data_IF_492684465704
#
_entry.id   IF_492684465704
#
_cell.length_a   1.000
_cell.length_b   1.000
_cell.length_c   1.000
_cell.angle_alpha   90.00
_cell.angle_beta   90.00
_cell.angle_gamma   90.00
#
_symmetry.space_group_name_H-M   'P 1'
#
loop_
_entity.id
_entity.type
_entity.pdbx_description
1 polymer ?
#
# COMPACT_ATOMS: atom_id res chain seq x y z
N UNK A 1 3.56 -0.89 -7.70
CA UNK A 1 2.75 -1.50 -8.32
C UNK A 1 3.38 -2.97 -8.99
N UNK A 2 3.99 -2.64 -9.48
CA UNK A 2 4.86 -4.25 -10.37
C UNK A 2 5.50 -4.48 -9.07
N UNK A 3 6.72 -4.09 -8.17
CA UNK A 3 7.15 -4.25 -7.36
C UNK A 3 6.97 -5.11 -6.33
N UNK A 4 5.68 -4.53 -5.74
CA UNK A 4 4.46 -5.92 -4.80
C UNK A 4 3.93 -6.65 -5.76
N UNK A 5 3.34 -6.76 -6.81
CA UNK A 5 3.34 -7.99 -7.63
C UNK A 5 4.39 -8.83 -7.32
N UNK A 6 5.57 -9.07 -8.05
CA UNK A 6 6.87 -9.44 -7.79
C UNK A 6 6.92 -9.93 -6.73
N UNK A 7 7.41 -9.21 -5.28
CA UNK A 7 7.02 -9.48 -4.61
C UNK A 7 6.57 -10.36 -3.50
N UNK A 8 5.38 -10.36 -3.94
CA UNK A 8 4.53 -11.42 -3.81
C UNK A 8 4.40 -12.63 -4.50
N UNK A 9 4.77 -12.94 -5.82
CA UNK A 9 5.47 -13.95 -6.57
C UNK A 9 6.84 -14.39 -5.87
N UNK A 10 7.79 -14.28 -5.29
CA UNK A 10 9.00 -14.59 -5.22
C UNK A 10 8.82 -14.69 -3.53
N UNK A 11 7.67 -14.53 -2.62
CA UNK A 11 7.30 -14.61 -1.47
C UNK A 11 8.56 -13.80 -0.61
N UNK A 12 8.57 -12.47 -0.85
CA UNK A 12 9.02 -11.70 -0.62
C UNK A 12 8.14 -10.67 -0.58
N UNK A 13 7.89 -11.00 1.58
CA UNK A 13 7.22 -9.79 2.33
C UNK A 13 7.96 -8.14 2.22
N UNK A 14 6.38 -7.11 1.96
CA UNK A 14 6.54 -5.68 2.00
C UNK A 14 6.22 -5.33 3.04
N UNK A 15 6.96 -4.53 3.63
CA UNK A 15 6.36 -3.64 4.60
C UNK A 15 6.85 -2.19 3.89
N UNK A 16 5.86 -1.05 4.01
CA UNK A 16 6.12 0.29 3.46
C UNK A 16 5.13 1.11 4.17
N UNK A 17 5.09 2.41 4.10
CA UNK A 17 4.61 3.30 4.88
C UNK A 17 3.83 4.33 3.44
N UNK A 18 2.44 3.93 3.27
CA UNK A 18 1.64 5.45 2.65
C UNK A 18 1.81 6.72 2.97
N UNK A 19 2.45 7.61 2.54
CA UNK A 19 3.11 8.94 2.53
C UNK A 19 2.21 9.69 2.37
N UNK A 20 1.44 10.81 3.06
CA UNK A 20 0.78 12.00 2.84
C UNK A 20 0.95 13.17 3.41
N UNK A 21 0.62 14.60 3.03
CA UNK A 21 0.60 15.42 3.78
C UNK A 21 2.32 15.93 3.10
N UNK A 22 2.57 15.75 1.88
CA UNK A 22 4.12 16.24 1.38
C UNK A 22 3.53 17.14 0.77
N UNK A 23 4.77 18.32 1.39
CA UNK A 23 4.86 19.80 0.52
C UNK A 23 4.80 19.93 -0.93
N UNK A 24 3.32 20.60 -1.19
CA UNK A 24 3.13 21.08 -2.45
C UNK A 24 1.69 19.89 -3.26
N UNK A 25 1.59 18.79 -2.41
CA UNK A 25 0.36 18.06 -2.84
C UNK A 25 -1.19 18.79 -3.16
N UNK A 26 -1.20 18.06 -4.41
CA UNK A 26 -2.59 18.83 -4.98
C UNK A 26 -3.79 17.55 -3.97
N UNK A 27 -5.27 17.82 -3.71
CA UNK A 27 -5.92 16.70 -3.34
C UNK A 27 -7.14 15.67 -4.37
N UNK A 28 -6.91 16.24 -5.39
CA UNK A 28 -7.43 15.93 -7.27
C UNK A 28 -6.34 14.70 -7.04
N UNK A 29 -4.78 14.81 -7.03
CA UNK A 29 -4.23 13.97 -6.82
C UNK A 29 -4.56 12.42 -5.58
N UNK A 30 -5.06 12.82 -4.50
CA UNK A 30 -5.44 11.36 -3.72
C UNK A 30 -6.54 10.90 -4.06
N UNK A 31 -7.81 11.92 -4.65
CA UNK A 31 -8.69 11.25 -5.44
C UNK A 31 -8.30 10.67 -6.99
N UNK A 32 -7.76 10.62 -7.81
CA UNK A 32 -6.83 9.87 -8.54
C UNK A 32 -6.54 8.23 -8.30
N UNK A 33 -5.95 8.58 -7.01
CA UNK A 33 -4.88 7.47 -6.03
C UNK A 33 -6.27 6.51 -5.37
N UNK A 34 -7.44 6.83 -4.82
CA UNK A 34 -8.13 6.26 -4.54
C UNK A 34 -8.98 5.32 -5.50
N UNK A 35 -9.08 5.94 -6.78
CA UNK A 35 -9.74 5.49 -8.28
C UNK A 35 -9.49 4.49 -7.99
N UNK A 36 -8.14 4.43 -8.22
CA UNK A 36 -7.21 2.74 -8.83
C UNK A 36 -6.54 1.38 -7.44
N UNK A 37 -6.75 2.24 -6.26
CA UNK A 37 -6.69 1.40 -4.80
C UNK A 37 -7.17 0.16 -4.91
N UNK A 38 -8.48 -0.34 -5.32
CA UNK A 38 -9.81 -1.20 -5.67
C UNK A 38 -8.81 -2.19 -6.16
N UNK A 39 -7.81 -1.52 -7.57
CA UNK A 39 -7.45 -2.59 -8.26
C UNK A 39 -5.83 -3.69 -7.39
N UNK A 40 -5.31 -2.91 -6.50
CA UNK A 40 -4.18 -3.75 -6.04
C UNK A 40 -4.65 -4.37 -4.85
N UNK A 41 -5.83 -4.74 -3.92
CA UNK A 41 -6.47 -4.73 -2.98
C UNK A 41 -5.38 -6.56 -2.44
N UNK A 42 -5.63 -6.90 -3.59
CA UNK A 42 -4.79 -8.96 -3.75
C UNK A 42 -3.00 -8.59 -2.82
N UNK A 43 -2.75 -7.16 -3.85
CA UNK A 43 -1.21 -7.10 -3.12
C UNK A 43 -0.84 -6.96 -1.81
N UNK A 44 -0.03 -6.91 -1.28
CA UNK A 44 0.53 -6.20 -0.03
C UNK A 44 0.17 -4.86 0.17
N UNK A 45 -0.97 -4.44 1.63
CA UNK A 45 -0.89 -3.49 1.73
C UNK A 45 0.25 -2.31 2.50
N UNK A 46 0.22 -1.28 2.50
CA UNK A 46 1.10 -0.63 3.63
C UNK A 46 0.67 -1.15 5.12
N UNK A 47 1.53 -0.67 5.73
CA UNK A 47 1.37 -0.59 7.21
C UNK A 47 0.94 0.04 8.08
N UNK A 48 0.96 1.53 7.29
CA UNK A 48 0.00 2.74 7.53
C UNK A 48 0.12 3.90 6.52
N UNK A 49 -1.00 4.91 6.74
CA UNK A 49 -1.25 6.01 6.46
C UNK A 49 -0.57 6.95 7.08
N UNK A 50 1.01 7.56 6.82
CA UNK A 50 1.86 8.39 7.46
C UNK A 50 1.86 9.67 6.92
N UNK A 51 1.72 10.36 7.64
CA UNK A 51 2.06 12.05 7.79
C UNK A 51 3.93 11.86 6.96
N UNK A 52 4.38 12.63 6.06
CA UNK A 52 5.84 12.66 5.96
C UNK A 52 6.20 13.81 7.01
N UNK A 53 7.32 13.44 7.64
CA UNK A 53 8.46 13.36 8.69
C UNK A 53 9.28 14.45 8.20
N UNK A 54 10.02 14.95 8.73
CA UNK A 54 10.78 15.99 8.32
C UNK A 54 11.60 15.53 9.10
N UNK A 55 12.94 14.80 8.50
CA UNK A 55 14.06 14.86 9.33
C UNK A 55 15.65 15.43 8.87
N UNK A 56 16.49 15.51 9.87
CA UNK A 56 17.22 16.43 9.95
C UNK A 56 18.22 16.07 8.53
N UNK A 57 19.03 16.54 8.10
CA UNK A 57 19.66 16.38 6.76
C UNK A 57 18.65 15.98 5.35
N UNK A 58 17.43 16.07 5.62
CA UNK A 58 16.41 16.27 4.86
C UNK A 58 16.26 17.24 3.45
N UNK A 59 15.90 17.26 2.70
CA UNK A 59 16.04 18.52 1.14
C UNK A 59 15.37 19.36 2.42
N UNK A 60 13.89 18.73 2.96
CA UNK A 60 12.96 19.81 3.83
C UNK A 60 13.32 20.71 4.68
N UNK A 61 14.32 19.75 5.21
CA UNK A 61 14.93 20.32 6.77
C UNK A 61 16.28 21.15 6.08
N UNK A 62 17.20 21.09 5.08
CA UNK A 62 18.14 21.91 4.72
C UNK A 62 17.86 23.41 3.65
N UNK A 63 16.22 23.23 3.24
CA UNK A 63 16.22 23.96 2.57
C UNK A 63 14.77 24.55 2.62
N UNK A 64 13.79 24.96 4.17
CA UNK A 64 12.77 24.96 4.22
C UNK A 64 12.24 25.69 3.52
N UNK A 65 12.36 26.81 3.32
CA UNK A 65 12.04 27.96 2.81
C UNK A 65 11.51 27.67 1.02
N UNK A 66 12.11 26.98 0.31
CA UNK A 66 11.96 26.59 -0.77
C UNK A 66 10.96 26.10 -1.23
N UNK A 67 10.56 25.01 -0.09
CA UNK A 67 9.36 24.15 0.02
C UNK A 67 7.88 24.98 0.75
N UNK A 68 8.04 26.51 0.89
CA UNK A 68 7.45 27.12 1.73
C UNK A 68 7.15 26.57 2.81
N UNK A 69 8.05 25.64 4.16
CA UNK A 69 8.51 24.85 5.63
C UNK A 69 8.92 26.01 6.07
N UNK A 70 7.48 26.39 7.73
CA UNK A 70 8.40 26.63 8.87
C UNK A 70 8.32 25.46 9.75
N UNK A 71 9.97 24.85 10.05
CA UNK A 71 10.39 24.00 10.69
C UNK A 71 10.34 23.89 12.31
N UNK A 72 9.97 23.49 13.01
CA UNK A 72 10.04 23.54 14.29
C UNK A 72 11.09 21.72 14.98
N UNK A 73 11.60 21.74 16.17
CA UNK A 73 11.75 20.44 16.59
C UNK A 73 10.32 19.88 17.33
N UNK A 74 10.67 18.22 16.35
CA UNK A 74 9.58 17.74 16.95
C UNK A 74 8.70 17.88 18.50
N UNK A 75 7.95 18.60 18.77
CA UNK A 75 6.98 18.54 20.47
C UNK A 75 7.62 17.81 21.38
N UNK A 76 7.29 17.03 20.78
CA UNK A 76 7.73 15.54 22.12
C UNK A 76 9.07 15.90 22.71
N UNK A 77 10.07 16.59 21.49
CA UNK A 77 11.69 16.62 22.72
C UNK A 77 11.74 17.04 23.81
N UNK A 78 10.74 18.56 23.66
CA UNK A 78 10.65 19.37 24.78
C UNK A 78 9.97 18.99 25.98
N UNK A 79 9.25 17.72 25.77
CA UNK A 79 8.79 16.67 27.76
C UNK A 79 9.95 16.03 28.07
N UNK A 80 10.96 15.91 26.95
CA UNK A 80 12.35 14.59 27.47
C UNK A 80 12.93 15.68 27.97
N UNK A 81 13.34 16.61 27.50
CA UNK A 81 15.09 17.33 27.24
C UNK A 81 14.50 19.28 27.60
N UNK A 82 14.54 19.07 28.70
CA UNK A 82 14.02 20.60 29.44
C UNK A 82 15.20 21.75 28.96
N UNK A 83 15.74 22.01 27.14
CA UNK A 83 16.56 22.59 26.90
C UNK A 83 15.54 23.70 26.21
N UNK A 84 16.53 25.30 26.28
CA UNK A 84 16.02 26.02 24.83
C UNK A 84 15.85 25.67 23.88
N UNK A 85 14.72 26.40 22.94
CA UNK A 85 14.53 26.31 21.56
C UNK A 85 15.57 25.88 20.54
N UNK A 86 16.50 26.94 21.04
CA UNK A 86 17.85 26.96 19.69
C UNK A 86 18.52 25.41 20.35
N UNK A 87 18.68 25.30 21.20
CA UNK A 87 19.12 23.74 21.68
C UNK A 87 19.13 22.79 21.42
N UNK A 88 17.29 23.00 21.42
CA UNK A 88 16.64 21.42 21.29
C UNK A 88 16.73 21.49 19.55
N UNK A 89 17.17 22.59 19.21
CA UNK A 89 17.07 22.64 17.51
C UNK A 89 18.03 22.10 16.98
N UNK A 90 19.49 22.11 17.82
CA UNK A 90 20.83 22.00 17.74
C UNK A 90 20.59 20.19 17.66
N UNK A 91 19.66 19.65 18.55
CA UNK A 91 19.72 18.37 19.29
C UNK A 91 18.94 17.34 18.55
N UNK A 92 17.84 17.99 18.29
CA UNK A 92 16.52 17.29 17.49
C UNK A 92 17.14 16.58 15.85
N UNK A 93 16.30 15.38 15.90
CA UNK A 93 16.92 14.88 14.52
C UNK A 93 15.13 14.75 13.81
N UNK A 94 14.17 14.76 14.30
CA UNK A 94 13.24 14.93 13.77
C UNK A 94 12.33 16.49 14.25
N UNK A 95 11.35 16.84 13.17
CA UNK A 95 11.01 18.03 12.26
C UNK A 95 9.42 18.09 12.47
N UNK A 96 8.58 19.22 12.88
CA UNK A 96 7.13 19.18 12.39
C UNK A 96 7.45 20.97 11.51
N UNK A 97 6.39 20.47 10.56
CA UNK A 97 6.03 22.65 10.29
C UNK A 97 4.70 22.35 11.11
N UNK A 98 5.23 24.34 11.64
CA UNK A 98 4.55 25.13 12.17
C UNK A 98 2.71 24.81 11.87
N UNK A 99 3.06 24.84 10.30
CA UNK A 99 1.54 25.12 9.76
C UNK A 99 0.51 23.54 10.36
N UNK A 100 1.03 22.55 10.83
CA UNK A 100 1.03 21.10 11.04
C UNK A 100 0.36 21.03 12.67
N UNK A 101 1.17 21.94 13.45
CA UNK A 101 0.97 21.97 14.84
C UNK A 101 -0.18 22.87 14.84
N UNK A 102 -0.34 23.63 13.93
CA UNK A 102 -1.87 24.58 13.98
C UNK A 102 -3.26 23.07 13.44
N UNK A 103 -2.45 22.37 12.87
CA UNK A 103 -3.99 21.14 11.90
C UNK A 103 -4.01 20.46 12.93
N UNK A 104 -3.55 19.97 14.11
CA UNK A 104 -3.64 19.26 15.12
C UNK A 104 -4.98 19.51 15.67
N UNK A 105 -5.22 20.95 15.54
CA UNK A 105 -6.65 21.40 16.13
C UNK A 105 -8.22 21.71 15.77
N UNK A 106 -8.02 20.79 14.17
CA UNK A 106 -8.77 20.84 13.23
C UNK A 106 -10.01 19.29 13.72
N UNK A 107 -10.98 19.11 13.78
CA UNK A 107 -11.70 17.82 14.27
C UNK A 107 -11.98 16.77 12.57
N UNK A 108 -12.08 15.57 12.67
CA UNK A 108 -11.50 14.95 11.67
C UNK A 108 -12.58 15.36 10.37
N UNK A 109 -14.00 15.63 10.95
CA UNK A 109 -15.05 15.76 10.08
C UNK A 109 -14.44 17.79 9.45
N UNK A 110 -13.92 18.49 10.13
CA UNK A 110 -13.48 19.91 8.83
C UNK A 110 -12.20 19.20 8.33
N UNK A 111 -10.96 17.65 9.09
CA UNK A 111 -10.25 17.56 7.98
C UNK A 111 -10.89 16.71 6.92
N UNK A 112 -11.81 16.38 6.81
CA UNK A 112 -12.32 15.42 5.74
C UNK A 112 -12.94 16.78 4.57
N UNK A 113 -14.11 17.44 5.21
CA UNK A 113 -14.60 18.51 4.97
C UNK A 113 -13.42 19.26 3.19
N UNK A 114 -12.04 19.49 4.36
CA UNK A 114 -11.28 20.48 3.35
C UNK A 114 -10.52 19.35 2.37
N UNK A 115 -10.57 18.44 2.53
CA UNK A 115 -9.68 17.20 1.60
C UNK A 115 -10.26 16.02 1.26
N UNK A 116 -11.26 16.32 0.78
CA UNK A 116 -12.16 14.83 0.44
C UNK A 116 -11.21 13.45 0.15
N UNK A 117 -10.44 14.40 -1.34
CA UNK A 117 -9.31 13.14 -1.82
C UNK A 117 -8.32 12.16 -0.41
N UNK A 118 -7.44 12.99 0.06
CA UNK A 118 -7.07 12.29 1.73
C UNK A 118 -7.73 11.35 2.08
N UNK A 119 -8.92 11.87 2.05
CA UNK A 119 -9.82 11.04 2.90
C UNK A 119 -10.23 10.00 2.73
N UNK A 120 -10.88 10.04 0.90
CA UNK A 120 -11.00 9.17 0.30
C UNK A 120 -9.62 7.72 0.06
N UNK A 121 -8.40 8.22 0.21
CA UNK A 121 -7.29 7.43 0.52
C UNK A 121 -7.07 6.67 1.71
N UNK A 122 -7.16 7.49 2.57
CA UNK A 122 -7.04 7.07 4.32
C UNK A 122 -7.84 6.05 4.13
N UNK A 123 -8.99 6.14 3.62
CA UNK A 123 -10.19 5.14 4.09
C UNK A 123 -10.14 3.94 3.23
N UNK A 124 -9.85 3.88 1.78
CA UNK A 124 -9.41 3.20 0.88
C UNK A 124 -8.31 1.63 1.41
N UNK A 125 -7.27 2.74 2.38
CA UNK A 125 -6.17 2.32 2.65
C UNK A 125 -6.62 1.25 3.63
N UNK A 126 -7.06 1.99 4.79
CA UNK A 126 -7.32 1.07 6.27
C UNK A 126 -8.77 0.23 5.69
N UNK A 127 -9.17 0.02 4.17
CA UNK A 127 -9.72 -1.18 4.08
C UNK A 127 -8.94 -2.02 3.09
N UNK A 128 -8.19 -1.59 2.41
CA UNK A 128 -7.15 -2.51 1.85
C UNK A 128 -6.21 -3.44 3.49
N UNK A 129 -6.13 -3.01 4.50
CA UNK A 129 -5.07 -3.30 5.30
C UNK A 129 -6.17 -4.80 6.38
N UNK A 130 -7.58 -3.98 6.40
CA UNK A 130 -8.65 -5.03 6.73
C UNK A 130 -8.89 -6.33 5.66
N UNK A 131 -8.57 -5.70 5.13
CA UNK A 131 -8.86 -7.09 3.96
C UNK A 131 -7.70 -8.06 4.41
N UNK A 132 -6.56 -7.70 3.98
CA UNK A 132 -5.35 -8.64 4.33
C UNK A 132 -5.43 -9.61 5.55
N UNK A 133 -5.66 -8.59 6.83
CA UNK A 133 -5.58 -9.17 7.57
C UNK A 133 -6.56 -10.79 8.23
N UNK A 134 -7.51 -10.98 6.76
CA UNK A 134 -8.39 -12.00 7.08
C UNK A 134 -8.03 -13.53 7.14
N UNK A 135 -8.30 -14.23 7.90
CA UNK A 135 -7.95 -15.67 7.10
C UNK A 135 -7.36 -16.12 5.25
N UNK A 136 -6.38 -16.79 5.48
CA UNK A 136 -5.76 -16.52 3.34
C UNK A 136 -6.74 -16.98 2.99
N UNK A 137 -7.63 -17.67 3.35
CA UNK A 137 -8.98 -18.56 2.39
C UNK A 137 -9.75 -17.13 2.01
N UNK A 138 -9.77 -16.47 2.97
CA UNK A 138 -10.99 -15.02 2.70
C UNK A 138 -10.26 -13.81 2.26
N UNK A 139 -8.65 -13.73 1.82
CA UNK A 139 -8.56 -12.37 1.10
C UNK A 139 -8.22 -12.10 -0.20
N UNK A 140 -8.46 -11.10 -0.98
CA UNK A 140 -8.52 -11.13 -1.92
C UNK A 140 -7.88 -11.63 -3.19
N UNK A 141 -7.80 -12.17 -3.92
CA UNK A 141 -7.19 -13.01 -4.85
C UNK A 141 -7.74 -12.59 -6.61
N UNK A 142 -6.44 -12.23 -6.63
CA UNK A 142 -6.52 -12.20 -8.57
C UNK A 142 -4.80 -12.99 -9.11
N UNK A 143 -5.53 -14.08 -9.20
CA UNK A 143 -4.53 -15.38 -9.61
C UNK A 143 -4.79 -15.70 -11.05
N UNK A 144 -3.49 -16.27 -12.00
CA UNK A 144 -3.60 -16.46 -13.00
C UNK A 144 -2.91 -17.71 -13.05
N UNK A 145 -3.54 -18.65 -13.98
CA UNK A 145 -2.29 -19.81 -14.51
C UNK A 145 -2.79 -19.81 -16.08
N UNK A 146 -1.48 -19.93 -16.46
CA UNK A 146 -1.29 -20.57 -18.37
C UNK A 146 -0.86 -21.34 -18.64
N UNK A 147 -1.63 -21.86 -19.22
CA UNK A 147 -1.50 -23.08 -20.01
C UNK A 147 -0.66 -22.97 -21.31
N UNK A 148 -0.21 -22.08 -21.83
CA UNK A 148 0.92 -22.28 -23.13
C UNK A 148 -0.49 -21.37 -24.28
N UNK A 149 -1.71 -21.98 -24.38
CA UNK A 149 -2.62 -21.48 -25.05
C UNK A 149 -4.27 -20.74 -24.32
N UNK A 150 -3.85 -20.19 -23.24
CA UNK A 150 -4.94 -19.74 -22.34
C UNK A 150 -4.28 -19.30 -21.33
N UNK A 151 -4.57 -18.30 -20.09
CA UNK A 151 -4.85 -18.02 -19.16
C UNK A 151 -6.29 -17.76 -18.40
N UNK A 152 -5.64 -18.71 -17.23
CA UNK A 152 -7.31 -18.54 -16.47
C UNK A 152 -6.64 -17.80 -15.45
N UNK A 153 -7.93 -16.72 -15.29
CA UNK A 153 -7.47 -15.97 -13.95
C UNK A 153 -8.69 -16.03 -13.27
N UNK A 154 -8.65 -16.27 -11.51
CA UNK A 154 -9.59 -16.26 -10.79
C UNK A 154 -9.42 -15.22 -10.39
N UNK A 155 -10.87 -14.33 -9.62
CA UNK A 155 -10.61 -13.24 -9.29
C UNK A 155 -11.84 -13.08 -8.38
N UNK A 156 -11.36 -12.72 -7.14
CA UNK A 156 -12.31 -13.48 -5.47
C UNK A 156 -12.18 -11.31 -4.71
N UNK A 157 -11.57 -10.30 -5.22
CA UNK A 157 -11.68 -9.16 -5.02
C UNK A 157 -13.26 -8.43 -5.38
N UNK A 158 -13.40 -7.86 -4.05
CA UNK A 158 -14.91 -6.94 -4.21
C UNK A 158 -14.95 -6.47 -5.70
N UNK A 159 -14.59 -5.95 -6.25
CA UNK A 159 -14.29 -4.95 -7.25
C UNK A 159 -15.11 -6.17 -8.22
N UNK A 160 -14.26 -7.22 -8.53
CA UNK A 160 -14.36 -8.31 -9.36
C UNK A 160 -15.87 -8.25 -10.76
N UNK A 161 -15.68 -7.96 -12.16
CA UNK A 161 -16.59 -7.97 -12.58
C UNK A 161 -17.18 -9.45 -13.09
N UNK A 162 -16.33 -10.64 -12.64
CA UNK A 162 -16.79 -11.86 -12.76
C UNK A 162 -15.41 -12.74 -11.86
N UNK A 163 -16.19 -13.93 -11.61
CA UNK A 163 -14.96 -14.66 -10.88
C UNK A 163 -14.27 -14.95 -11.48
N UNK A 164 -14.75 -15.93 -12.67
CA UNK A 164 -12.87 -16.29 -13.56
C UNK A 164 -13.21 -15.90 -14.85
N UNK A 165 -12.11 -15.67 -15.43
CA UNK A 165 -12.14 -14.81 -16.85
C UNK A 165 -10.64 -16.12 -17.61
N UNK A 166 -11.22 -16.16 -18.65
CA UNK A 166 -10.61 -16.84 -19.87
C UNK A 166 -9.75 -15.79 -21.05
N UNK A 167 -8.13 -15.47 -20.94
CA UNK A 167 -7.86 -15.15 -22.20
C UNK A 167 -7.21 -16.05 -23.15
N UNK A 168 -7.53 -15.24 -24.32
CA UNK A 168 -7.00 -16.51 -25.57
C UNK A 168 -6.76 -15.72 -26.82
N UNK A 169 -5.32 -16.30 -27.58
CA UNK A 169 -5.03 -15.36 -28.98
C UNK A 169 -4.49 -13.93 -28.22
N UNK A 170 -4.94 -12.95 -29.60
CA UNK A 170 -4.53 -11.80 -28.49
C UNK A 170 -4.30 -11.09 -27.10
N UNK A 171 -5.39 -11.06 -26.72
CA UNK A 171 -5.65 -10.81 -25.01
C UNK A 171 -4.71 -11.36 -24.49
N UNK A 172 -4.48 -12.72 -24.05
CA UNK A 172 -3.42 -13.28 -23.61
C UNK A 172 -2.34 -12.90 -24.16
N UNK A 173 -1.52 -12.57 -25.22
CA UNK A 173 -0.66 -12.13 -25.67
C UNK A 173 -0.18 -10.58 -25.08
N UNK A 174 -1.05 -9.69 -25.23
CA UNK A 174 -1.23 -8.44 -24.41
C UNK A 174 -1.02 -8.54 -23.09
N UNK A 175 -2.19 -9.43 -22.40
CA UNK A 175 -1.53 -9.35 -21.14
C UNK A 175 -0.27 -9.63 -20.21
N UNK A 176 0.28 -10.77 -20.86
CA UNK A 176 1.50 -11.27 -20.97
C UNK A 176 2.51 -9.82 -21.19
N UNK A 177 2.47 -9.22 -22.60
CA UNK A 177 2.93 -8.43 -22.38
C UNK A 177 3.36 -7.11 -21.52
N UNK A 178 2.01 -6.95 -21.04
CA UNK A 178 1.85 -5.99 -19.64
C UNK A 178 2.79 -6.60 -18.64
N UNK A 179 3.20 -7.51 -18.53
CA UNK A 179 3.83 -8.44 -17.47
C UNK A 179 4.52 -7.53 -16.29
N UNK A 180 5.28 -6.80 -17.36
CA UNK A 180 5.77 -5.22 -16.81
C UNK A 180 5.35 -4.06 -17.48
N UNK A 181 5.16 -3.29 -16.67
CA UNK A 181 4.79 -1.60 -16.84
C UNK A 181 5.06 -1.17 -17.93
N UNK A 182 4.68 -1.45 -19.17
CA UNK A 182 4.90 -0.29 -20.35
C UNK A 182 4.02 1.02 -20.59
N UNK A 183 4.72 1.46 -21.52
CA UNK A 183 4.39 2.97 -21.88
C UNK A 183 3.30 2.18 -23.26
N UNK A 184 2.09 3.25 -23.57
CA UNK A 184 0.89 2.85 -24.28
C UNK A 184 1.48 3.13 -25.50
N UNK A 185 2.84 4.08 -26.15
CA UNK A 185 3.33 3.62 -27.43
C UNK A 185 4.29 2.75 -27.58
N UNK A 186 4.86 2.10 -26.30
CA UNK A 186 6.04 0.78 -26.69
C UNK A 186 5.08 -0.74 -26.85
N UNK A 187 4.01 -0.72 -26.07
CA UNK A 187 2.58 -1.81 -26.38
C UNK A 187 2.82 -2.26 -27.20
N UNK A 188 2.90 -1.85 -28.99
CA UNK A 188 2.40 -3.03 -29.70
C UNK A 188 3.67 -3.40 -30.39
N UNK A 189 4.94 -2.36 -30.25
CA UNK A 189 6.22 -2.80 -30.75
C UNK A 189 6.89 -3.88 -29.64
N UNK A 190 6.57 -3.80 -28.38
CA UNK A 190 7.35 -4.89 -27.31
C UNK A 190 6.27 -6.10 -28.00
N UNK A 191 4.98 -6.48 -28.09
CA UNK A 191 4.07 -7.41 -28.20
C UNK A 191 4.50 -7.90 -29.49
N UNK A 192 4.91 -7.61 -30.86
CA UNK A 192 5.13 -7.95 -31.93
C UNK A 192 6.74 -8.73 -31.75
N UNK A 193 7.57 -7.82 -31.09
CA UNK A 193 8.37 -8.18 -31.05
C UNK A 193 8.57 -9.79 -30.07
N UNK A 194 8.09 -9.40 -28.94
CA UNK A 194 7.97 -10.94 -27.81
C UNK A 194 7.29 -11.87 -28.54
N UNK A 195 6.35 -11.77 -29.13
CA UNK A 195 5.48 -13.01 -29.71
C UNK A 195 5.61 -13.37 -31.21
N UNK A 196 6.46 -13.02 -32.13
CA UNK A 196 6.65 -12.50 -33.75
C UNK A 196 5.51 -12.76 -33.90
N UNK A 197 4.10 -11.76 -34.06
CA UNK A 197 3.12 -11.19 -34.72
C UNK A 197 2.98 -9.82 -35.15
N UNK A 198 2.17 -9.19 -36.13
CA UNK A 198 1.91 -8.22 -36.79
C UNK A 198 0.92 -7.68 -36.34
N UNK A 199 0.62 -6.93 -34.96
CA UNK A 199 -1.16 -6.66 -34.37
C UNK A 199 -0.29 -5.32 -34.83
N UNK A 200 -1.64 -4.19 -34.97
CA UNK A 200 -1.52 -2.97 -35.21
C UNK A 200 -2.33 -2.24 -33.40
N UNK A 201 -2.37 -1.36 -33.51
CA UNK A 201 -3.07 -0.01 -32.48
C UNK A 201 -4.50 -0.26 -32.34
N UNK A 202 -4.42 -0.53 -33.79
CA UNK A 202 -6.48 -0.98 -33.64
C UNK A 202 -6.80 -2.21 -33.33
N UNK A 203 -6.37 -3.23 -33.17
CA UNK A 203 -6.71 -4.74 -32.98
C UNK A 203 -6.22 -4.41 -31.06
N UNK A 204 -5.23 -4.15 -30.85
CA UNK A 204 -4.60 -4.13 -29.78
C UNK A 204 -5.58 -3.20 -28.21
N UNK A 205 -6.16 -2.04 -28.87
CA UNK A 205 -6.58 -0.80 -28.24
C UNK A 205 -7.94 -1.28 -27.47
N UNK A 206 -8.65 -2.30 -28.06
CA UNK A 206 -10.12 -2.91 -27.62
C UNK A 206 -9.95 -4.06 -26.72
N UNK A 207 -8.59 -4.51 -27.12
CA UNK A 207 -7.99 -5.63 -26.00
C UNK A 207 -7.56 -5.26 -24.35
N UNK A 208 -7.24 -4.47 -24.70
CA UNK A 208 -6.55 -3.34 -23.59
C UNK A 208 -7.88 -3.20 -22.34
N UNK A 209 -8.77 -1.92 -23.31
CA UNK A 209 -10.09 -1.72 -23.18
C UNK A 209 -10.96 -2.64 -22.54
N UNK A 210 -11.00 -3.69 -22.77
CA UNK A 210 -11.89 -4.66 -22.19
C UNK A 210 -10.51 -5.37 -20.68
N UNK A 211 -9.92 -5.74 -21.30
CA UNK A 211 -8.90 -5.73 -19.94
C UNK A 211 -9.18 -4.79 -18.30
N UNK A 212 -9.07 -3.40 -19.02
CA UNK A 212 -8.97 -2.75 -17.97
C UNK A 212 -10.61 -2.55 -17.35
N UNK A 213 -11.68 -2.66 -18.14
CA UNK A 213 -12.95 -2.60 -18.29
C UNK A 213 -13.11 -3.58 -17.32
N UNK A 214 -13.02 -4.84 -17.04
CA UNK A 214 -12.83 -5.96 -16.68
C UNK A 214 -12.19 -6.06 -15.41
N UNK A 215 -11.20 -4.92 -14.48
CA UNK A 215 -10.31 -4.84 -13.84
C UNK A 215 -9.37 -5.42 -13.87
N UNK A 216 -8.97 -6.18 -14.92
CA UNK A 216 -7.00 -7.22 -14.88
C UNK A 216 -6.34 -6.46 -15.00
N UNK A 217 -6.13 -5.46 -15.70
CA UNK A 217 -5.06 -4.43 -15.53
C UNK A 217 -5.05 -3.10 -15.45
N UNK A 218 -4.49 -2.67 -14.74
CA UNK A 218 -4.20 -1.20 -13.87
C UNK A 218 -3.83 -0.17 -15.47
N UNK A 219 -4.26 0.80 -15.43
CA UNK A 219 -3.90 1.93 -16.47
C UNK A 219 -3.35 3.00 -15.37
N UNK A 220 -2.61 3.63 -15.05
CA UNK A 220 -2.07 5.00 -14.43
C UNK A 220 -1.74 5.43 -15.29
N UNK A 221 -1.56 6.86 -15.36
CA UNK A 221 -0.92 8.21 -16.68
C UNK A 221 -0.91 7.42 -17.72
N UNK A 222 0.06 6.90 -18.66
CA UNK A 222 0.26 6.50 -19.77
C UNK A 222 0.92 4.68 -20.04
N UNK A 223 0.46 4.19 -18.56
CA UNK A 223 1.33 2.81 -18.36
C UNK A 223 0.25 1.68 -18.37
N UNK A 224 0.51 0.75 -18.85
CA UNK A 224 -0.51 -0.42 -18.55
C UNK A 224 0.30 -1.06 -18.06
N UNK A 225 -0.42 -2.31 -16.66
CA UNK A 225 0.17 -3.31 -15.94
C UNK A 225 -0.62 -4.50 -15.95
N UNK A 226 -0.21 -5.93 -15.98
CA UNK A 226 -1.51 -6.84 -15.69
C UNK A 226 -0.89 -6.48 -14.33
N UNK A 227 -2.21 -7.26 -13.72
CA UNK A 227 -2.25 -7.18 -12.28
C UNK A 227 -2.89 -8.62 -11.53
N UNK A 228 -2.78 -10.03 -12.69
CA UNK A 228 -2.89 -10.94 -11.54
C UNK A 228 -1.46 -11.27 -11.14
N UNK A 229 -1.53 -12.56 -10.34
CA UNK A 229 -0.34 -13.28 -9.35
C UNK A 229 -0.21 -14.18 -10.18
N UNK A 230 1.12 -15.22 -10.71
CA UNK A 230 1.32 -16.43 -11.20
C UNK A 230 0.67 -17.74 -9.97
N UNK A 231 0.21 -18.53 -10.31
CA UNK A 231 -0.41 -19.90 -9.75
C UNK A 231 0.56 -20.55 -9.46
N UNK A 232 0.67 -20.96 -7.94
CA UNK A 232 2.19 -21.56 -7.29
C UNK A 232 3.52 -20.87 -7.43
N UNK A 233 3.48 -19.66 -7.28
CA UNK A 233 4.56 -18.37 -7.65
C UNK A 233 4.48 -18.22 -6.02
N UNK A 234 3.20 -17.70 -5.23
CA UNK A 234 2.61 -17.02 -4.19
C UNK A 234 3.10 -18.33 -2.76
N UNK A 235 4.07 -17.72 -2.67
CA UNK A 235 5.24 -18.45 -1.66
C UNK A 235 4.50 -17.76 -0.03
N UNK A 236 3.96 -16.41 -0.36
CA UNK A 236 3.33 -15.33 0.97
C UNK A 236 2.79 -16.22 2.00
N UNK A 237 1.83 -17.28 1.30
CA UNK A 237 1.17 -18.14 2.18
C UNK A 237 1.68 -18.71 3.14
N UNK A 238 3.14 -18.98 2.91
CA UNK A 238 3.84 -20.34 3.96
C UNK A 238 4.43 -19.39 4.70
N UNK A 239 4.88 -17.73 4.90
CA UNK A 239 6.48 -17.36 5.28
C UNK A 239 5.93 -17.04 7.05
N UNK A 240 6.29 -17.38 8.42
CA UNK A 240 6.25 -17.13 9.79
C UNK A 240 6.54 -15.80 9.40
N UNK A 241 5.91 -14.63 9.42
CA UNK A 241 6.54 -13.38 9.81
C UNK A 241 7.70 -13.74 10.55
N UNK A 242 8.93 -12.26 10.21
CA UNK A 242 10.40 -12.74 10.68
C UNK A 242 9.92 -11.73 12.44
N UNK A 243 9.21 -10.81 12.24
CA UNK A 243 8.66 -9.74 13.30
C UNK A 243 8.01 -10.63 14.37
N UNK A 244 7.79 -11.83 14.25
CA UNK A 244 6.80 -13.00 15.09
C UNK A 244 5.11 -12.36 14.98
N UNK A 245 4.19 -13.27 15.37
CA UNK A 245 2.92 -12.86 14.62
C UNK A 245 2.26 -12.69 16.65
N UNK A 246 1.75 -11.83 16.73
CA UNK A 246 0.48 -12.54 17.89
C UNK A 246 -0.42 -12.41 17.37
N UNK A 247 -1.35 -13.84 17.41
CA UNK A 247 -2.87 -14.25 16.80
C UNK A 247 -3.05 -13.39 17.73
N UNK A 248 -3.72 -12.61 17.30
CA UNK A 248 -4.94 -11.73 18.09
C UNK A 248 -5.97 -12.25 18.38
N UNK A 249 -6.95 -13.24 17.56
CA UNK A 249 -7.42 -14.18 18.05
C UNK A 249 -7.61 -14.77 19.23
N UNK A 250 -6.27 -15.29 19.06
CA UNK A 250 -5.89 -16.19 20.24
C UNK A 250 -5.67 -15.30 21.79
N UNK A 251 -5.12 -14.30 21.59
CA UNK A 251 -4.86 -13.37 22.54
C UNK A 251 -6.10 -12.78 22.90
N UNK A 252 -7.38 -12.38 21.84
CA UNK A 252 -8.08 -11.99 22.25
C UNK A 252 -9.20 -12.96 23.13
N UNK A 253 -8.87 -14.33 22.47
CA UNK A 253 -9.91 -15.32 23.43
C UNK A 253 -9.12 -15.37 24.64
N UNK A 254 -7.61 -15.68 24.87
CA UNK A 254 -6.94 -15.89 26.12
C UNK A 254 -7.02 -14.78 27.44
N UNK A 255 -7.02 -13.62 26.61
CA UNK A 255 -6.86 -12.29 27.47
C UNK A 255 -8.61 -12.08 27.92
N UNK A 256 -9.81 -12.98 27.80
CA UNK A 256 -10.89 -12.89 28.09
C UNK A 256 -11.59 -11.45 28.94
N UNK A 257 -12.11 -11.35 28.19
CA UNK A 257 -12.63 -9.47 28.68
C UNK A 257 -11.78 -8.76 29.56
N UNK A 258 -11.02 -8.94 29.70
CA UNK A 258 -10.05 -8.00 30.03
C UNK A 258 -9.03 -6.98 29.44
N UNK A 259 -9.35 -5.44 29.75
CA UNK A 259 -8.39 -4.50 29.18
C UNK A 259 -6.51 -5.20 29.30
N UNK A 260 -6.20 -5.00 28.15
CA UNK A 260 -4.40 -5.14 28.27
C UNK A 260 -3.93 -4.58 29.30
N UNK A 261 -4.57 -3.28 29.53
CA UNK A 261 -3.86 -1.68 30.56
C UNK A 261 -4.48 -2.61 31.92
N UNK A 262 -5.42 -3.14 32.02
CA UNK A 262 -6.09 -3.80 33.35
C UNK A 262 -4.94 -5.07 33.78
N UNK A 263 -4.33 -5.97 32.81
CA UNK A 263 -3.84 -6.86 32.70
C UNK A 263 -2.16 -6.75 33.55
N UNK A 264 -1.93 -5.95 32.46
CA UNK A 264 -0.40 -4.76 33.17
C UNK A 264 -0.74 -4.75 34.64
N UNK A 265 -1.56 -4.14 35.14
CA UNK A 265 -1.88 -3.58 36.46
C UNK A 265 -1.64 -4.67 37.65
N UNK A 266 -1.78 -5.83 37.29
CA UNK A 266 -1.51 -7.13 38.46
C UNK A 266 -0.64 -8.18 38.04
N UNK A 267 0.35 -7.57 36.97
CA UNK A 267 1.55 -8.11 36.60
C UNK A 267 2.43 -7.85 38.19
N UNK A 268 2.70 -9.15 38.94
CA UNK A 268 3.80 -9.08 40.00
C UNK A 268 5.29 -8.37 39.21
N UNK A 269 5.45 -7.11 40.24
CA UNK A 269 7.15 -6.53 40.03
C UNK A 269 8.07 -7.54 39.55
N UNK A 270 7.86 -9.09 40.08
CA UNK A 270 9.08 -10.01 39.85
C UNK A 270 8.93 -10.57 38.54
N UNK A 271 8.01 -10.53 37.72
CA UNK A 271 7.83 -11.16 36.64
C UNK A 271 8.41 -10.39 35.29
N UNK A 272 9.74 -10.98 34.76
CA UNK A 272 10.63 -10.66 33.57
C UNK A 272 9.97 -10.89 32.37
N UNK A 273 10.42 -10.11 31.52
CA UNK A 273 9.39 -9.84 30.19
C UNK A 273 9.72 -11.39 29.66
N UNK A 274 10.58 -12.21 29.68
CA UNK A 274 11.38 -13.66 29.13
C UNK A 274 9.89 -14.43 29.89
N UNK A 275 9.35 -14.50 31.17
CA UNK A 275 8.40 -14.82 31.69
C UNK A 275 7.23 -15.16 31.12
N UNK A 276 6.73 -13.59 30.81
CA UNK A 276 5.44 -13.07 29.87
C UNK A 276 4.90 -13.64 29.07
N UNK A 277 6.23 -14.04 28.50
CA UNK A 277 5.93 -14.32 26.86
C UNK A 277 6.86 -16.21 26.68
N UNK A 278 6.48 -16.66 27.46
CA UNK A 278 7.01 -18.07 27.85
C UNK A 278 5.84 -18.93 27.19
N UNK A 279 5.98 -19.28 25.92
CA UNK A 279 4.52 -19.87 25.19
C UNK A 279 2.90 -19.64 24.96
#
# INVERSE_FOLDING_TARGET
MQLMKWARELGVDVHWNFLVLIPGECDEWYEEMASWLPLVQHLAPPMNVVRLRFDRFSMYHERPEHWGLTLAPYRTYSYVYPLPVQALSDLAYFFESKEDLARDDLTPEMMAALRPGLEAVRTWVFDWMRLNRRPSDQRPVLMMADDGDAIRIRDTRSIATRSDHVLRGLSRLVYLTCDDAIAADGLVGALNRRFDCSASWTDVAPVVNDLVANKLMLAVESRYLSLATVEGRDAAASLISPFGGLDFERAAQDLGSRSLAEACRYLPESVTVQELFAV
#
